data_IF_831363801053
#
_entry.id   IF_831363801053
#
_cell.length_a   1.000
_cell.length_b   1.000
_cell.length_c   1.000
_cell.angle_alpha   90.00
_cell.angle_beta   90.00
_cell.angle_gamma   90.00
#
_symmetry.space_group_name_H-M   'P 1'
#
loop_
_entity.id
_entity.type
_entity.pdbx_description
1 polymer ?
#
# COMPACT_ATOMS: atom_id res chain seq x y z
N UNK A 1 25.29 -96.90 -7.56
CA UNK A 1 26.01 -96.32 -6.59
C UNK A 1 25.96 -95.04 -6.53
N UNK A 2 25.24 -94.62 -4.89
CA UNK A 2 24.43 -93.08 -5.07
C UNK A 2 25.53 -92.33 -4.33
N UNK A 3 25.47 -90.95 -5.23
CA UNK A 3 25.61 -89.42 -4.50
C UNK A 3 24.73 -89.34 -3.53
N UNK A 4 25.06 -89.20 -2.12
CA UNK A 4 23.93 -89.02 -0.93
C UNK A 4 24.57 -88.84 0.22
N UNK A 5 26.13 -88.38 0.54
CA UNK A 5 26.19 -88.25 1.86
C UNK A 5 26.94 -86.90 2.70
N UNK A 6 27.29 -85.99 1.61
CA UNK A 6 27.99 -84.48 1.64
C UNK A 6 26.89 -83.30 1.91
N UNK A 7 25.51 -83.73 2.33
CA UNK A 7 24.94 -82.47 2.61
C UNK A 7 24.38 -81.95 3.93
N UNK A 8 24.72 -83.12 4.89
CA UNK A 8 24.12 -83.24 6.19
C UNK A 8 24.99 -82.85 7.04
N UNK A 9 25.73 -81.83 6.86
CA UNK A 9 26.66 -80.79 8.09
C UNK A 9 26.38 -78.97 7.57
N UNK A 10 25.43 -78.49 7.06
CA UNK A 10 25.17 -77.34 7.22
C UNK A 10 23.65 -77.08 7.18
N UNK A 11 22.88 -77.57 7.92
CA UNK A 11 22.24 -76.98 8.91
C UNK A 11 21.86 -77.06 10.02
N UNK A 12 22.54 -76.97 10.39
CA UNK A 12 22.24 -76.78 11.96
C UNK A 12 23.42 -75.64 13.03
N UNK A 13 22.23 -74.27 12.95
CA UNK A 13 22.67 -73.24 14.20
C UNK A 13 23.21 -71.67 12.80
N UNK A 14 22.50 -71.34 12.31
CA UNK A 14 22.61 -69.93 11.80
C UNK A 14 21.17 -69.20 12.34
N UNK A 15 21.51 -69.36 13.56
CA UNK A 15 20.44 -67.92 14.68
C UNK A 15 21.22 -67.12 15.11
N UNK A 16 20.93 -65.86 14.65
CA UNK A 16 21.12 -64.82 15.33
C UNK A 16 22.48 -64.62 15.86
N UNK A 17 22.85 -63.55 14.86
CA UNK A 17 24.41 -62.52 15.13
C UNK A 17 23.92 -61.27 14.51
N UNK A 18 23.06 -60.77 14.31
CA UNK A 18 22.65 -59.46 13.98
C UNK A 18 23.36 -58.29 14.85
N UNK A 19 24.63 -58.03 14.52
CA UNK A 19 25.23 -57.07 15.43
C UNK A 19 25.13 -55.82 16.31
N UNK A 20 25.10 -56.04 17.19
CA UNK A 20 24.69 -54.15 17.91
C UNK A 20 25.53 -53.26 17.68
N UNK A 21 26.75 -53.20 16.67
CA UNK A 21 26.94 -52.35 16.23
C UNK A 21 26.42 -51.89 14.59
N UNK A 22 25.72 -53.06 14.10
CA UNK A 22 24.94 -52.86 12.03
C UNK A 22 23.29 -51.98 13.08
N UNK A 23 23.28 -52.38 14.05
CA UNK A 23 21.87 -51.85 14.64
C UNK A 23 22.34 -50.67 15.52
N UNK A 24 23.33 -49.87 16.42
CA UNK A 24 23.45 -48.94 16.61
C UNK A 24 24.10 -47.96 14.95
N UNK A 25 24.49 -48.61 14.32
CA UNK A 25 25.42 -47.48 13.16
C UNK A 25 23.89 -47.09 12.17
N UNK A 26 23.03 -48.33 11.77
CA UNK A 26 21.59 -47.69 10.99
C UNK A 26 20.55 -47.28 12.20
N UNK A 27 20.50 -46.96 13.44
CA UNK A 27 19.65 -46.34 14.55
C UNK A 27 20.21 -45.10 14.38
N UNK A 28 21.73 -45.04 14.35
CA UNK A 28 22.56 -43.73 14.46
C UNK A 28 21.91 -42.91 12.99
N UNK A 29 22.09 -43.44 11.92
CA UNK A 29 21.94 -42.53 10.64
C UNK A 29 20.27 -42.38 10.49
N UNK A 30 19.87 -43.22 10.96
CA UNK A 30 17.92 -43.01 10.91
C UNK A 30 17.87 -41.79 11.87
N UNK A 31 18.14 -41.98 13.53
CA UNK A 31 18.54 -40.96 14.33
C UNK A 31 18.83 -39.34 13.25
N UNK A 32 20.16 -39.48 12.98
CA UNK A 32 20.38 -38.22 12.54
C UNK A 32 20.01 -37.97 10.97
N UNK A 33 19.31 -38.63 9.76
CA UNK A 33 19.03 -38.18 9.08
C UNK A 33 17.11 -37.93 9.58
N UNK A 34 16.46 -38.23 10.63
CA UNK A 34 15.30 -38.15 11.47
C UNK A 34 15.44 -36.29 11.59
N UNK A 35 16.49 -36.34 12.40
CA UNK A 35 17.15 -35.25 13.37
C UNK A 35 17.55 -34.23 12.46
N UNK A 36 18.07 -34.30 11.34
CA UNK A 36 18.30 -33.71 10.12
C UNK A 36 17.17 -33.54 9.25
N UNK A 37 16.12 -33.90 9.11
CA UNK A 37 15.08 -33.91 8.13
C UNK A 37 13.95 -32.94 9.08
N UNK A 38 13.80 -32.59 10.74
CA UNK A 38 13.59 -31.78 11.39
C UNK A 38 13.83 -30.38 11.37
N UNK A 39 15.43 -30.85 11.51
CA UNK A 39 16.01 -29.35 12.08
C UNK A 39 15.80 -28.08 10.45
N UNK A 40 16.09 -28.96 9.01
CA UNK A 40 16.03 -28.79 8.16
C UNK A 40 14.18 -28.28 7.84
N UNK A 41 13.44 -28.64 7.95
CA UNK A 41 12.10 -28.41 8.59
C UNK A 41 12.12 -27.19 9.16
N UNK A 42 12.63 -27.04 10.62
CA UNK A 42 12.44 -26.01 10.81
C UNK A 42 13.08 -24.48 10.49
N UNK A 43 14.29 -24.84 10.30
CA UNK A 43 15.18 -23.77 9.17
C UNK A 43 14.19 -23.75 8.23
N UNK A 44 13.61 -24.47 7.33
CA UNK A 44 13.18 -23.96 6.53
C UNK A 44 11.84 -22.92 7.35
N UNK A 45 11.38 -23.70 7.79
CA UNK A 45 9.56 -22.91 8.77
C UNK A 45 9.95 -21.43 8.67
N UNK A 46 11.50 -21.39 9.34
CA UNK A 46 12.53 -20.13 10.25
C UNK A 46 12.40 -19.15 9.09
N UNK A 47 13.08 -20.08 7.76
CA UNK A 47 13.40 -18.78 6.48
C UNK A 47 12.08 -18.08 5.90
N UNK A 48 10.83 -18.77 6.00
CA UNK A 48 9.48 -18.36 5.43
C UNK A 48 8.72 -17.78 6.43
N UNK A 49 8.95 -17.64 7.28
CA UNK A 49 8.56 -16.92 8.84
C UNK A 49 9.35 -15.73 8.53
N UNK A 50 10.14 -15.68 8.58
CA UNK A 50 11.69 -14.17 8.14
C UNK A 50 10.97 -13.20 7.06
N UNK A 51 10.61 -14.43 5.99
CA UNK A 51 10.37 -13.91 4.41
C UNK A 51 8.97 -12.99 4.72
N UNK A 52 8.18 -14.25 5.08
CA UNK A 52 7.01 -13.62 5.18
C UNK A 52 6.89 -12.28 5.93
N UNK A 53 7.28 -12.38 7.55
CA UNK A 53 7.55 -10.95 7.99
C UNK A 53 7.95 -9.41 7.07
N UNK A 54 9.28 -9.82 6.68
CA UNK A 54 9.90 -8.83 5.79
C UNK A 54 9.34 -8.52 4.65
N UNK A 55 8.52 -8.66 3.90
CA UNK A 55 7.31 -8.38 2.70
C UNK A 55 6.39 -8.07 3.22
N UNK A 56 5.52 -8.31 4.65
CA UNK A 56 4.13 -7.14 5.49
C UNK A 56 5.07 -5.87 5.89
N UNK A 57 6.65 -5.84 6.40
CA UNK A 57 6.70 -4.90 6.77
C UNK A 57 7.39 -3.92 5.70
N UNK A 58 7.85 -4.37 4.47
CA UNK A 58 8.24 -4.01 3.05
C UNK A 58 6.78 -3.37 2.62
N UNK A 59 5.48 -3.88 3.10
CA UNK A 59 4.00 -4.11 2.12
C UNK A 59 3.68 -2.67 2.94
N UNK A 60 4.02 -2.50 4.27
CA UNK A 60 2.99 -1.15 5.09
C UNK A 60 4.31 -0.22 4.74
N UNK A 61 5.95 -0.37 4.60
CA UNK A 61 6.43 0.65 4.18
C UNK A 61 5.88 1.73 2.73
N UNK A 62 5.98 0.95 1.63
CA UNK A 62 4.91 1.52 0.96
C UNK A 62 3.67 1.97 0.92
N UNK A 63 2.98 0.93 1.21
CA UNK A 63 1.53 2.08 1.96
C UNK A 63 1.53 3.09 2.26
N UNK A 64 2.61 3.47 3.34
CA UNK A 64 2.74 5.02 3.87
C UNK A 64 3.28 5.64 2.87
N UNK A 65 4.37 5.00 2.26
CA UNK A 65 4.92 6.08 1.08
C UNK A 65 4.11 6.53 0.44
N UNK A 66 2.72 5.96 -0.50
CA UNK A 66 1.51 6.37 -1.11
C UNK A 66 0.97 6.87 -0.51
N UNK A 67 0.60 7.08 1.12
CA UNK A 67 -0.23 7.90 1.71
C UNK A 67 0.60 9.38 1.97
N UNK A 68 2.02 9.07 1.69
CA UNK A 68 2.73 10.62 1.97
C UNK A 68 2.87 11.18 0.98
N UNK A 69 2.94 10.46 -0.23
CA UNK A 69 2.34 10.81 -1.60
C UNK A 69 1.62 11.57 -2.29
N UNK A 70 0.51 10.58 -1.77
CA UNK A 70 -1.02 11.48 -2.05
C UNK A 70 -1.45 12.53 -0.66
N UNK A 71 -0.91 12.91 0.55
CA UNK A 71 -0.47 13.78 1.20
C UNK A 71 0.13 15.27 0.92
N UNK A 72 0.72 14.92 0.12
CA UNK A 72 1.84 15.94 -0.42
C UNK A 72 1.53 16.36 -1.62
N UNK A 73 0.10 16.20 -2.36
CA UNK A 73 -0.04 16.67 -3.55
C UNK A 73 -0.19 18.38 -3.60
N UNK A 74 0.37 19.32 -4.38
CA UNK A 74 -0.23 20.58 -4.30
C UNK A 74 -0.55 20.77 -6.06
N UNK A 75 -1.11 21.67 -6.34
CA UNK A 75 -1.37 22.30 -7.96
C UNK A 75 -0.36 21.83 -8.71
N UNK A 76 -0.56 20.98 -9.60
CA UNK A 76 -0.09 20.95 -11.01
C UNK A 76 0.89 19.35 -10.46
N UNK A 77 0.79 18.63 -9.73
CA UNK A 77 1.11 17.52 -9.02
C UNK A 77 0.37 15.96 -9.15
N UNK A 78 -1.15 16.93 -9.41
CA UNK A 78 -2.14 15.84 -8.87
C UNK A 78 -2.24 14.50 -9.42
N UNK A 79 -2.58 13.66 -9.34
CA UNK A 79 -3.56 12.50 -10.32
C UNK A 79 -2.57 11.69 -10.73
N UNK A 80 -1.07 11.81 -10.63
CA UNK A 80 -0.11 10.84 -11.12
C UNK A 80 0.21 10.19 -10.54
N UNK A 81 0.12 9.02 -9.61
CA UNK A 81 0.89 8.25 -8.74
C UNK A 81 1.87 7.27 -9.34
N UNK A 82 3.21 7.73 -9.67
CA UNK A 82 4.61 7.09 -10.34
C UNK A 82 5.23 6.45 -9.27
N UNK A 83 5.68 5.17 -9.61
CA UNK A 83 6.90 5.01 -9.07
C UNK A 83 7.79 5.51 -8.71
N UNK A 84 8.51 6.69 -9.26
CA UNK A 84 9.69 7.51 -8.78
C UNK A 84 8.80 8.49 -7.56
N UNK A 85 7.55 8.89 -7.75
CA UNK A 85 7.27 9.55 -6.80
C UNK A 85 6.75 9.09 -5.06
N UNK A 86 6.28 7.30 -5.29
CA UNK A 86 6.15 6.75 -4.41
C UNK A 86 7.58 6.62 -3.48
N UNK A 87 8.99 6.58 -4.50
CA UNK A 87 9.93 6.08 -3.77
C UNK A 87 10.66 7.43 -3.18
N UNK A 88 10.12 8.38 -3.38
CA UNK A 88 11.07 9.43 -2.63
C UNK A 88 10.49 9.57 -0.84
N UNK A 89 9.56 8.97 -0.27
CA UNK A 89 8.49 8.99 0.70
C UNK A 89 8.98 7.30 1.09
N UNK A 90 9.90 6.35 0.05
CA UNK A 90 10.19 5.30 1.40
C UNK A 90 11.37 5.72 2.09
N UNK A 91 11.77 5.45 3.03
CA UNK A 91 12.65 5.53 4.13
C UNK A 91 13.72 5.02 3.61
N UNK A 92 14.84 5.41 2.88
CA UNK A 92 16.24 5.17 3.23
C UNK A 92 16.43 3.71 3.69
N UNK A 93 15.59 3.57 5.05
CA UNK A 93 16.15 2.89 6.38
C UNK A 93 15.24 2.21 6.48
N UNK A 94 15.31 1.07 5.70
CA UNK A 94 14.49 -0.05 5.98
C UNK A 94 15.62 -1.37 5.70
N UNK A 95 16.13 -1.23 7.25
CA UNK A 95 17.50 -2.03 7.47
C UNK A 95 18.00 -3.02 6.46
N UNK A 96 19.27 -3.60 5.85
CA UNK A 96 19.54 -4.50 5.39
C UNK A 96 19.91 -4.37 4.44
N UNK A 97 19.62 -3.83 3.21
CA UNK A 97 19.66 -3.89 1.47
C UNK A 97 19.34 -2.60 1.00
N UNK A 98 20.25 -1.82 0.19
CA UNK A 98 19.44 -0.73 -0.67
C UNK A 98 18.71 -1.01 -2.01
N UNK A 99 17.46 -1.23 -1.60
CA UNK A 99 16.63 -2.18 -2.98
C UNK A 99 16.60 -0.88 -3.59
N UNK A 100 17.52 -0.92 -4.81
CA UNK A 100 17.06 0.33 -5.82
C UNK A 100 15.70 1.28 -6.21
N UNK A 101 15.93 2.03 -7.02
CA UNK A 101 14.24 2.23 -7.08
C UNK A 101 13.60 1.61 -8.29
N UNK A 102 14.50 0.34 -8.55
CA UNK A 102 14.37 -0.65 -10.28
C UNK A 102 14.01 -1.64 -9.49
N UNK A 103 13.66 -1.73 -8.21
CA UNK A 103 12.64 -3.07 -8.10
C UNK A 103 11.43 -2.84 -8.12
N UNK A 104 10.58 -1.70 -8.08
CA UNK A 104 9.32 -1.53 -7.57
C UNK A 104 7.99 -1.77 -9.41
N UNK A 105 7.56 -2.50 -9.36
CA UNK A 105 6.55 -2.56 -10.14
C UNK A 105 4.55 -1.79 -9.82
N UNK A 106 4.88 -0.57 -10.18
CA UNK A 106 3.32 0.48 -9.87
C UNK A 106 2.33 0.04 -10.82
N UNK A 107 1.05 0.02 -10.13
CA UNK A 107 0.42 -0.29 -11.42
C UNK A 107 -1.00 0.95 -10.45
N UNK A 108 -1.40 1.76 -11.23
CA UNK A 108 -2.19 2.69 -10.81
C UNK A 108 -3.56 2.76 -11.30
N UNK A 109 -4.70 2.53 -11.21
CA UNK A 109 -5.92 2.71 -12.01
C UNK A 109 -7.10 3.45 -11.57
N UNK A 110 -7.86 4.87 -12.03
CA UNK A 110 -8.72 5.33 -11.79
C UNK A 110 -9.96 4.64 -11.86
N UNK A 111 -10.97 4.77 -11.07
CA UNK A 111 -12.47 4.29 -11.06
C UNK A 111 -12.86 5.16 -12.14
N UNK A 112 -14.27 4.70 -12.34
CA UNK A 112 -14.50 5.89 -14.01
C UNK A 112 -15.52 6.84 -13.59
N UNK A 113 -15.57 7.83 -11.83
CA UNK A 113 -16.53 8.61 -11.80
C UNK A 113 -15.95 9.66 -10.65
N UNK A 114 -16.31 11.21 -10.79
CA UNK A 114 -15.78 12.52 -9.73
C UNK A 114 -15.44 12.34 -8.73
N UNK A 115 -15.17 11.06 -7.85
CA UNK A 115 -15.08 10.83 -6.67
C UNK A 115 -14.07 9.58 -6.31
N UNK A 116 -13.58 9.12 -7.87
CA UNK A 116 -13.73 7.61 -7.51
C UNK A 116 -11.75 7.02 -6.77
N UNK A 117 -12.17 6.28 -6.16
CA UNK A 117 -10.58 6.05 -5.24
C UNK A 117 -9.94 5.56 -6.69
N UNK A 118 -8.82 6.26 -6.79
CA UNK A 118 -8.04 5.17 -7.25
C UNK A 118 -7.59 3.86 -6.42
N UNK A 119 -7.03 2.91 -7.10
CA UNK A 119 -6.27 1.91 -6.62
C UNK A 119 -5.10 1.76 -7.03
N UNK A 120 -4.20 1.43 -6.43
CA UNK A 120 -2.32 1.60 -6.21
C UNK A 120 -2.05 -0.09 -5.55
N UNK A 121 -2.15 -0.73 -7.10
CA UNK A 121 -1.13 -1.87 -6.85
C UNK A 121 0.43 -1.67 -6.43
N UNK A 122 1.26 -1.80 -5.85
CA UNK A 122 2.34 -1.80 -5.76
C UNK A 122 3.52 -3.29 -5.90
N UNK A 123 4.50 -3.90 -6.05
CA UNK A 123 4.83 -5.13 -5.50
C UNK A 123 6.48 -5.06 -5.75
N UNK A 124 7.22 -5.30 -4.74
CA UNK A 124 8.77 -5.27 -5.30
C UNK A 124 9.21 -7.48 -4.94
N UNK A 125 8.10 -7.98 -6.03
CA UNK A 125 8.51 -9.00 -6.01
C UNK A 125 9.28 -9.38 -7.15
N UNK A 126 10.30 -10.28 -7.29
CA UNK A 126 11.26 -10.91 -8.34
C UNK A 126 10.69 -11.80 -9.29
N UNK A 127 9.42 -12.27 -8.83
CA UNK A 127 8.18 -12.93 -9.92
C UNK A 127 8.19 -12.20 -11.44
N UNK A 128 8.36 -12.28 -12.24
CA UNK A 128 8.26 -12.16 -13.65
C UNK A 128 6.72 -12.25 -13.74
N UNK A 129 6.16 -13.07 -13.65
CA UNK A 129 4.37 -12.96 -13.85
C UNK A 129 3.63 -12.05 -12.93
N UNK A 130 4.08 -11.35 -11.59
CA UNK A 130 3.61 -11.21 -10.53
C UNK A 130 3.62 -9.54 -11.33
N UNK A 131 5.18 -9.00 -11.38
CA UNK A 131 5.60 -7.87 -12.42
C UNK A 131 4.73 -7.33 -13.66
N UNK A 132 4.54 -8.62 -14.44
CA UNK A 132 4.05 -8.18 -15.80
C UNK A 132 2.30 -8.09 -15.13
N UNK A 133 1.95 -8.76 -14.09
CA UNK A 133 0.49 -8.65 -13.57
C UNK A 133 0.00 -7.45 -13.71
N UNK A 134 0.68 -6.92 -12.50
CA UNK A 134 0.72 -5.56 -11.73
C UNK A 134 0.40 -4.29 -12.67
N UNK A 135 1.40 -4.46 -13.67
CA UNK A 135 1.76 -3.50 -14.92
C UNK A 135 0.62 -3.31 -16.06
N UNK A 136 0.01 -4.86 -16.62
CA UNK A 136 -0.84 -5.26 -16.97
C UNK A 136 -2.37 -4.48 -16.69
N UNK A 137 -2.66 -4.62 -15.34
CA UNK A 137 -3.88 -4.09 -14.55
C UNK A 137 -3.35 -2.24 -14.83
N UNK A 138 -2.43 -1.93 -14.41
CA UNK A 138 -2.44 -0.52 -15.14
C UNK A 138 -2.30 -0.07 -16.26
N UNK A 139 -2.56 -0.77 -16.98
CA UNK A 139 -2.24 -0.22 -18.82
C UNK A 139 -3.59 -0.55 -19.56
N UNK A 140 -4.58 -1.29 -18.71
CA UNK A 140 -5.84 -1.47 -19.12
C UNK A 140 -6.83 -2.33 -18.74
N UNK A 141 -6.97 -2.64 -17.06
CA UNK A 141 -7.86 -3.02 -16.09
C UNK A 141 -8.80 -1.85 -15.91
N UNK A 142 -9.49 -2.28 -15.04
CA UNK A 142 -10.51 -1.29 -14.25
C UNK A 142 -9.75 -1.65 -12.57
N UNK A 143 -10.41 -0.36 -12.14
CA UNK A 143 -10.13 -0.54 -10.55
C UNK A 143 -10.73 -1.69 -9.96
N UNK A 144 -11.80 -2.41 -10.43
CA UNK A 144 -12.31 -3.55 -9.73
C UNK A 144 -12.14 -5.09 -9.63
N UNK A 145 -11.28 -5.03 -11.24
CA UNK A 145 -10.37 -6.12 -11.32
C UNK A 145 -9.51 -6.28 -10.74
N UNK A 146 -8.45 -4.84 -9.99
CA UNK A 146 -7.53 -4.75 -9.29
C UNK A 146 -8.18 -5.52 -7.73
N UNK A 147 -9.18 -4.68 -7.47
CA UNK A 147 -10.07 -5.38 -6.26
C UNK A 147 -10.08 -7.08 -6.40
N UNK A 148 -10.29 -7.36 -7.18
CA UNK A 148 -10.73 -9.34 -7.32
C UNK A 148 -9.65 -9.95 -7.98
N UNK A 149 -8.75 -9.35 -7.92
CA UNK A 149 -7.07 -10.14 -8.36
C UNK A 149 -7.02 -11.13 -7.07
N UNK A 150 -6.62 -12.05 -7.93
CA UNK A 150 -5.37 -13.07 -6.88
C UNK A 150 -3.96 -12.62 -6.19
N UNK A 151 -4.04 -11.35 -6.73
CA UNK A 151 -2.60 -10.78 -6.45
C UNK A 151 -3.07 -10.06 -4.83
N UNK A 152 -4.49 -9.83 -4.58
CA UNK A 152 -4.42 -8.63 -3.63
C UNK A 152 -4.20 -9.14 -2.03
N UNK A 153 -3.96 -10.69 -2.21
CA UNK A 153 -4.06 -11.65 -0.85
C UNK A 153 -2.45 -11.79 -0.80
N UNK A 154 -1.91 -11.79 -2.10
CA UNK A 154 -0.38 -11.62 -1.78
C UNK A 154 0.55 -11.09 -1.12
N UNK A 155 1.48 -11.43 0.09
CA UNK A 155 1.91 -10.89 1.41
C UNK A 155 3.23 -9.87 0.27
N UNK A 156 3.67 -10.14 -0.95
CA UNK A 156 4.20 -9.45 -1.42
C UNK A 156 3.85 -8.01 -2.35
N UNK A 157 2.70 -8.18 -2.80
CA UNK A 157 1.99 -6.92 -3.25
C UNK A 157 1.11 -6.02 -2.24
N UNK A 158 1.29 -4.49 -2.82
CA UNK A 158 0.70 -3.95 -1.62
C UNK A 158 -0.76 -2.98 -2.18
N UNK A 159 -1.92 -3.02 -1.88
CA UNK A 159 -3.02 -2.41 -2.49
C UNK A 159 -3.76 -1.55 -1.50
N UNK A 160 -3.61 -0.35 -2.33
CA UNK A 160 -3.89 0.99 -1.44
C UNK A 160 -5.25 1.12 -1.96
N UNK A 161 -6.26 2.25 -1.54
CA UNK A 161 -7.28 2.63 -1.70
C UNK A 161 -7.47 3.92 -1.36
N UNK A 162 -7.32 5.01 -2.27
CA UNK A 162 -7.09 5.97 -2.01
C UNK A 162 -8.16 7.11 -1.85
N UNK A 163 -9.36 6.52 -1.18
CA UNK A 163 -10.36 6.56 -0.83
C UNK A 163 -10.72 7.63 0.60
N UNK A 164 -9.93 7.00 1.58
CA UNK A 164 -10.27 7.73 2.42
C UNK A 164 -9.10 8.68 2.37
N UNK A 165 -7.94 9.46 1.75
CA UNK A 165 -7.08 10.16 1.83
C UNK A 165 -8.06 11.10 1.28
N UNK A 166 -8.59 10.89 -0.16
CA UNK A 166 -9.53 11.71 -0.64
C UNK A 166 -10.48 12.34 0.12
N UNK A 167 -11.07 11.78 1.26
CA UNK A 167 -11.88 12.32 2.13
C UNK A 167 -11.06 13.36 2.83
N UNK A 168 -10.08 12.64 3.56
CA UNK A 168 -9.01 14.03 4.71
C UNK A 168 -8.78 15.19 3.89
N UNK A 169 -8.55 14.73 2.63
CA UNK A 169 -8.34 16.19 1.58
C UNK A 169 -9.08 16.94 1.45
N UNK A 170 -9.84 16.80 1.44
CA UNK A 170 -11.61 17.58 1.20
C UNK A 170 -11.82 18.32 2.33
N UNK A 171 -11.92 17.37 3.77
CA UNK A 171 -11.93 18.04 5.30
C UNK A 171 -11.24 19.23 5.28
N UNK A 172 -10.18 18.59 5.11
CA UNK A 172 -9.32 20.16 5.43
C UNK A 172 -9.01 21.43 4.36
N UNK A 173 -9.78 20.84 3.26
CA UNK A 173 -9.99 22.00 2.96
C UNK A 173 -11.17 22.85 2.70
N UNK A 174 -12.35 22.09 3.45
CA UNK A 174 -13.72 22.03 4.03
C UNK A 174 -13.54 23.20 5.11
N UNK A 175 -11.87 22.70 6.27
CA UNK A 175 -11.67 23.35 7.20
C UNK A 175 -11.26 24.67 6.57
N UNK A 176 -10.32 24.98 5.96
CA UNK A 176 -9.78 26.21 5.23
C UNK A 176 -10.75 27.18 5.19
N UNK A 177 -11.64 26.79 4.21
CA UNK A 177 -13.34 27.86 3.68
C UNK A 177 -14.23 28.25 5.10
N UNK A 178 -14.08 27.08 6.23
CA UNK A 178 -14.68 27.60 7.57
C UNK A 178 -14.43 28.74 7.82
N UNK A 179 -12.53 28.74 8.40
CA UNK A 179 -11.88 29.72 8.55
C UNK A 179 -12.02 31.08 8.03
N UNK A 180 -12.26 30.89 6.04
CA UNK A 180 -12.34 31.92 5.75
C UNK A 180 -13.77 32.85 6.28
N UNK A 181 -14.77 31.71 6.10
CA UNK A 181 -16.29 32.39 6.77
C UNK A 181 -16.20 32.53 7.96
N UNK A 182 -15.53 32.41 8.65
CA UNK A 182 -15.14 33.44 9.82
C UNK A 182 -14.94 35.27 9.72
N UNK A 183 -13.73 34.91 9.00
CA UNK A 183 -13.44 36.06 8.70
C UNK A 183 -14.33 36.80 7.86
N UNK A 184 -15.31 36.49 7.13
CA UNK A 184 -16.68 36.81 6.42
C UNK A 184 -17.47 37.30 7.35
N UNK A 185 -17.89 36.50 8.30
CA UNK A 185 -18.65 37.26 9.35
C UNK A 185 -18.45 38.49 10.22
N UNK A 186 -16.81 37.98 10.55
CA UNK A 186 -16.53 39.48 11.42
C UNK A 186 -16.65 40.86 10.19
N UNK A 187 -16.30 40.44 9.16
CA UNK A 187 -16.71 41.87 8.45
C UNK A 187 -18.12 42.27 8.05
N UNK A 188 -18.95 41.06 8.23
CA UNK A 188 -20.43 41.41 8.14
C UNK A 188 -20.85 42.01 9.35
N UNK A 189 -19.98 41.50 10.84
CA UNK A 189 -20.35 42.07 11.92
C UNK A 189 -19.99 43.57 12.22
N UNK A 190 -19.49 44.27 11.07
CA UNK A 190 -18.65 45.40 11.43
C UNK A 190 -19.13 46.20 10.23
N UNK A 191 -19.72 45.67 9.17
CA UNK A 191 -19.74 46.60 7.91
C UNK A 191 -21.65 46.55 7.88
N UNK A 192 -22.29 45.60 8.29
CA UNK A 192 -24.39 45.23 8.09
C UNK A 192 -23.89 44.25 6.91
N UNK A 193 -23.08 43.96 6.10
CA UNK A 193 -22.96 43.65 4.85
C UNK A 193 -21.86 42.39 4.58
N UNK A 194 -21.87 41.28 3.93
CA UNK A 194 -21.00 40.66 3.56
C UNK A 194 -20.21 41.52 2.10
N UNK A 195 -18.78 41.58 2.21
CA UNK A 195 -17.45 42.19 1.43
C UNK A 195 -18.13 41.84 0.01
N UNK A 196 -18.16 42.97 -0.88
CA UNK A 196 -18.36 42.84 -2.44
C UNK A 196 -16.84 41.87 -2.79
N UNK A 197 -16.84 41.87 -4.53
CA UNK A 197 -15.80 41.49 -4.77
C UNK A 197 -14.06 41.88 -4.83
N UNK A 198 -14.48 42.88 -4.81
CA UNK A 198 -13.00 43.55 -4.51
C UNK A 198 -12.48 43.85 -3.18
N UNK A 199 -13.02 43.69 -2.25
CA UNK A 199 -12.95 43.71 -0.82
C UNK A 199 -12.49 41.99 -0.47
N UNK A 200 -13.42 41.19 -1.08
CA UNK A 200 -12.93 39.84 -0.78
C UNK A 200 -11.31 39.31 -0.97
N UNK A 201 -10.84 40.39 -2.08
CA UNK A 201 -9.97 40.04 -2.52
C UNK A 201 -8.77 40.15 -1.80
N UNK A 202 -9.01 41.49 -1.24
CA UNK A 202 -7.94 42.14 -0.10
C UNK A 202 -7.77 41.05 1.38
N UNK A 203 -9.42 40.39 1.79
CA UNK A 203 -9.30 39.48 2.59
C UNK A 203 -9.17 38.08 2.38
N UNK A 204 -8.96 37.60 1.17
CA UNK A 204 -8.48 36.43 0.76
C UNK A 204 -7.16 36.80 0.43
N UNK A 205 -6.25 37.61 -0.03
CA UNK A 205 -5.06 37.84 0.36
C UNK A 205 -4.65 38.04 1.73
N UNK A 206 -5.17 38.73 2.60
CA UNK A 206 -4.80 38.75 3.65
C UNK A 206 -4.84 37.19 4.75
N UNK A 207 -5.34 36.48 4.54
CA UNK A 207 -5.61 35.06 4.83
C UNK A 207 -4.94 34.25 4.79
N UNK A 208 -4.46 34.21 2.98
CA UNK A 208 -3.51 33.04 2.51
C UNK A 208 -4.07 31.83 2.61
N UNK A 209 -5.70 31.87 2.84
CA UNK A 209 -6.36 30.34 2.66
C UNK A 209 -6.63 30.12 1.63
N UNK A 210 -6.63 28.44 1.59
CA UNK A 210 -6.37 28.09 0.25
C UNK A 210 -7.18 26.71 0.78
N UNK A 211 -7.20 25.84 -0.63
CA UNK A 211 -7.96 24.34 -0.76
C UNK A 211 -6.90 24.02 0.32
N UNK A 212 -6.61 22.28 0.33
CA UNK A 212 -5.58 21.20 0.13
C UNK A 212 -4.32 21.85 -0.47
N UNK A 213 -4.89 21.78 -1.80
CA UNK A 213 -3.81 21.42 -2.91
C UNK A 213 -3.05 22.98 -3.54
N UNK A 214 -3.73 24.12 -2.45
CA UNK A 214 -3.06 25.34 -2.99
C UNK A 214 -4.15 26.34 -3.60
N UNK A 215 -5.08 25.59 -4.50
CA UNK A 215 -6.05 26.45 -5.46
C UNK A 215 -6.49 27.71 -4.73
N UNK A 216 -7.17 28.88 -5.10
CA UNK A 216 -7.88 29.81 -4.09
C UNK A 216 -9.46 29.28 -3.16
N UNK A 217 -9.78 30.05 -2.91
CA UNK A 217 -11.10 30.04 -2.54
C UNK A 217 -11.69 31.00 -2.91
N UNK A 218 -12.66 30.59 -3.73
CA UNK A 218 -13.70 32.01 -4.58
C UNK A 218 -14.90 32.15 -3.95
N UNK A 219 -15.44 33.25 -4.13
CA UNK A 219 -16.46 34.07 -3.53
C UNK A 219 -17.25 34.34 -4.24
N UNK A 220 -18.57 34.15 -4.34
CA UNK A 220 -19.89 34.38 -4.71
C UNK A 220 -20.74 34.89 -4.05
N UNK A 221 -21.15 36.54 -4.47
CA UNK A 221 -22.05 37.23 -3.84
C UNK A 221 -23.14 37.19 -4.03
N UNK A 222 -24.48 36.54 -3.68
CA UNK A 222 -25.42 36.21 -3.93
C UNK A 222 -26.51 37.70 -3.42
N UNK A 223 -25.80 38.50 -2.34
CA UNK A 223 -26.84 39.21 -1.96
C UNK A 223 -26.27 40.12 -0.71
N UNK A 224 -26.07 41.28 -0.05
CA UNK A 224 -25.69 41.58 1.23
C UNK A 224 -25.50 40.74 2.06
N UNK A 225 -26.90 39.75 2.60
CA UNK A 225 -26.75 38.92 3.61
C UNK A 225 -26.12 37.84 3.11
N UNK A 226 -26.13 37.15 1.74
CA UNK A 226 -25.94 36.04 1.67
C UNK A 226 -24.40 36.14 0.48
N UNK A 227 -24.06 34.59 0.83
CA UNK A 227 -22.64 34.60 -0.19
C UNK A 227 -22.29 33.03 -0.26
N UNK A 228 -21.69 32.66 -1.15
CA UNK A 228 -21.28 31.06 -0.90
C UNK A 228 -19.59 31.27 -1.34
N UNK A 229 -19.06 30.42 -0.26
CA UNK A 229 -17.63 30.33 -0.70
C UNK A 229 -17.07 28.74 -1.65
N UNK A 230 -16.78 29.03 -2.67
CA UNK A 230 -16.20 28.15 -3.60
C UNK A 230 -15.40 27.71 -3.43
N UNK A 231 -14.78 26.49 -3.92
CA UNK A 231 -13.53 25.63 -4.14
C UNK A 231 -13.99 24.36 -5.16
N UNK A 232 -12.68 24.21 -5.67
CA UNK A 232 -12.80 23.15 -7.12
C UNK A 232 -11.79 22.29 -6.67
N UNK A 233 -11.74 20.84 -6.66
CA UNK A 233 -11.00 20.28 -6.40
C UNK A 233 -10.08 19.69 -7.84
N UNK A 234 -9.20 19.21 -8.03
CA UNK A 234 -8.33 18.78 -9.13
C UNK A 234 -9.02 17.94 -10.01
N UNK A 235 -10.15 17.14 -9.60
CA UNK A 235 -11.08 16.30 -10.35
C UNK A 235 -12.45 16.84 -10.68
N UNK A 236 -12.32 18.31 -10.44
CA UNK A 236 -13.76 18.95 -11.11
C UNK A 236 -14.78 18.57 -9.94
N UNK A 237 -14.29 18.41 -9.11
CA UNK A 237 -15.94 18.28 -7.63
C UNK A 237 -15.69 19.56 -7.23
N UNK A 238 -17.14 19.99 -6.73
CA UNK A 238 -17.11 21.87 -6.31
C UNK A 238 -17.33 21.52 -5.06
N UNK A 239 -16.28 21.93 -3.96
CA UNK A 239 -16.70 22.68 -2.55
C UNK A 239 -17.24 23.60 -2.32
N UNK A 240 -18.44 23.72 -1.80
CA UNK A 240 -19.42 25.02 -1.41
C UNK A 240 -19.42 25.10 -0.07
N UNK A 241 -19.50 26.42 0.54
CA UNK A 241 -20.12 26.58 2.10
C UNK A 241 -20.90 28.02 1.87
N UNK A 242 -22.10 27.98 2.44
CA UNK A 242 -22.90 29.12 2.12
C UNK A 242 -23.19 29.65 3.44
N UNK A 243 -22.64 30.91 3.13
CA UNK A 243 -22.96 31.94 4.46
C UNK A 243 -24.07 32.70 5.04
N UNK A 244 -25.10 32.68 5.44
CA UNK A 244 -26.16 33.65 5.49
C UNK A 244 -26.74 34.33 6.89
N UNK A 245 -27.32 35.54 6.68
CA UNK A 245 -28.30 36.34 8.15
C UNK A 245 -28.73 36.65 7.86
#
# INVERSE_FOLDING_TARGET
MTFKSYLYRLYKRQRGAVSPFLFGMLAGVAIFSAGVKTQARIETQRIYEEQEKRAQETAATYRRAVENALMSETAGSFGTITADRVNQYVSKSVGGGTRSGSDITLGAIDRDTTLDPQRVMITTSDDDFVRARVGTLAGGGNADNMATDSLTDRNDVVTVDTSNIRQEQIQASLSNMQKQAEVMYGFWAQNGRFPGAAEYTSISDDTGLTNFWGSPIDCVCLDNNSVTLTSVTPWGQTLTVGLNM
#
